data_IF_695697202221
#
_entry.id   IF_695697202221
#
_cell.length_a   1.000
_cell.length_b   1.000
_cell.length_c   1.000
_cell.angle_alpha   90.00
_cell.angle_beta   90.00
_cell.angle_gamma   90.00
#
_symmetry.space_group_name_H-M   'P 1'
#
loop_
_entity.id
_entity.type
_entity.pdbx_description
1 polymer ?
#
# COMPACT_ATOMS: atom_id res chain seq x y z
N UNK A 1 -31.60 8.91 9.84
CA UNK A 1 -30.67 7.82 8.41
C UNK A 1 -29.79 7.63 8.92
N UNK A 2 -29.40 5.79 8.74
CA UNK A 2 -27.86 5.66 8.69
C UNK A 2 -27.23 6.32 7.91
N UNK A 3 -25.70 6.62 8.04
CA UNK A 3 -24.98 7.28 7.31
C UNK A 3 -24.25 6.78 6.53
N UNK A 4 -23.97 7.22 4.97
CA UNK A 4 -23.51 6.23 4.30
C UNK A 4 -21.48 6.23 4.89
N UNK A 5 -21.92 5.03 4.68
CA UNK A 5 -20.11 4.54 5.03
C UNK A 5 -19.58 4.47 3.97
N UNK A 6 -18.31 5.23 4.03
CA UNK A 6 -17.01 4.93 2.71
C UNK A 6 -15.60 3.77 3.25
N UNK A 7 -15.29 3.48 2.47
CA UNK A 7 -14.20 2.30 3.07
C UNK A 7 -12.73 2.82 1.91
N UNK A 8 -11.72 2.82 3.41
CA UNK A 8 -10.46 2.97 2.37
C UNK A 8 -9.42 1.57 2.82
N UNK A 9 -8.27 1.82 2.12
CA UNK A 9 -7.64 0.60 2.30
C UNK A 9 -5.83 1.05 2.48
N UNK A 10 -5.48 0.62 2.94
CA UNK A 10 -3.78 0.46 2.75
C UNK A 10 -2.93 -0.48 2.11
N UNK A 11 -2.01 -0.29 0.99
CA UNK A 11 -1.16 -1.80 0.57
C UNK A 11 -0.91 -2.78 1.30
N UNK A 12 -0.36 -2.02 2.64
CA UNK A 12 -0.05 -3.07 4.02
C UNK A 12 -0.59 -3.71 4.45
N UNK A 13 -2.05 -3.71 4.25
CA UNK A 13 -3.28 -4.26 4.99
C UNK A 13 -3.02 -5.69 4.37
N UNK A 14 -2.94 -6.21 2.89
CA UNK A 14 -2.15 -7.13 2.59
C UNK A 14 -0.56 -7.64 2.88
N UNK A 15 -0.13 -7.68 3.98
CA UNK A 15 1.27 -7.96 4.22
C UNK A 15 1.81 -9.74 4.19
N UNK A 16 2.87 -9.93 4.35
CA UNK A 16 3.21 -11.18 3.62
C UNK A 16 3.00 -12.14 5.55
N UNK A 17 3.23 -11.11 6.37
CA UNK A 17 2.54 -11.88 7.85
C UNK A 17 4.25 -11.86 8.84
N UNK A 18 5.50 -11.45 7.94
CA UNK A 18 6.50 -11.45 9.09
C UNK A 18 6.80 -10.59 10.80
N UNK A 19 7.07 -11.11 11.36
CA UNK A 19 7.15 -10.12 12.74
C UNK A 19 8.61 -10.67 13.45
N UNK A 20 8.62 -9.83 15.00
CA UNK A 20 9.86 -9.95 14.95
C UNK A 20 10.28 -11.44 15.56
N UNK A 21 9.55 -12.30 16.07
CA UNK A 21 9.74 -13.69 15.99
C UNK A 21 9.46 -14.42 14.61
N UNK A 22 9.59 -14.25 13.88
CA UNK A 22 8.46 -15.51 12.76
C UNK A 22 9.32 -14.87 11.00
N UNK A 23 9.28 -15.93 10.61
CA UNK A 23 9.23 -14.99 8.78
C UNK A 23 8.19 -15.32 8.35
N UNK A 24 7.90 -14.59 7.22
CA UNK A 24 6.77 -14.28 6.43
C UNK A 24 6.32 -15.73 6.49
N UNK A 25 5.04 -15.64 6.14
CA UNK A 25 3.69 -17.11 6.05
C UNK A 25 3.32 -17.11 4.69
N UNK A 26 3.18 -15.76 4.61
CA UNK A 26 2.33 -15.56 2.58
C UNK A 26 3.38 -15.04 1.72
N UNK A 27 2.98 -15.52 0.55
CA UNK A 27 3.68 -14.84 -0.75
C UNK A 27 3.78 -13.33 -1.01
N UNK A 28 4.26 -12.43 -1.83
CA UNK A 28 3.79 -11.44 -2.03
C UNK A 28 3.02 -11.00 -2.87
N UNK A 29 2.31 -10.13 -2.62
CA UNK A 29 1.16 -9.70 -3.61
C UNK A 29 1.85 -8.85 -4.14
N UNK A 30 2.21 -8.38 -5.15
CA UNK A 30 2.39 -7.28 -6.30
C UNK A 30 0.96 -6.40 -6.11
N UNK A 31 1.78 -4.97 -5.62
CA UNK A 31 1.35 -3.79 -5.46
C UNK A 31 0.10 -3.19 -6.50
N UNK A 32 0.24 -3.76 -7.88
CA UNK A 32 -0.69 -2.96 -8.44
C UNK A 32 -1.77 -4.67 -8.38
N UNK A 33 -1.39 -5.44 -8.23
CA UNK A 33 -2.55 -6.73 -8.32
C UNK A 33 -3.49 -6.66 -7.07
N UNK A 34 -3.06 -5.89 -5.97
CA UNK A 34 -3.85 -5.36 -4.40
C UNK A 34 -4.12 -4.46 -5.28
N UNK A 35 -4.37 -3.10 -6.03
CA UNK A 35 -4.79 -2.08 -6.47
C UNK A 35 -6.01 -2.36 -7.09
N UNK A 36 -5.89 -3.58 -8.43
CA UNK A 36 -6.99 -4.06 -9.00
C UNK A 36 -7.73 -5.01 -8.15
N UNK A 37 -7.39 -5.42 -7.30
CA UNK A 37 -8.28 -6.89 -6.16
C UNK A 37 -9.18 -5.40 -5.19
N UNK A 38 -8.80 -4.29 -4.84
CA UNK A 38 -9.49 -3.69 -3.83
C UNK A 38 -10.74 -2.87 -4.40
N UNK A 39 -10.48 -2.68 -5.34
CA UNK A 39 -11.40 -1.93 -6.68
C UNK A 39 -12.15 -2.96 -6.75
N UNK A 40 -12.02 -3.72 -7.41
CA UNK A 40 -12.94 -5.16 -7.13
C UNK A 40 -13.85 -5.18 -6.19
N UNK A 41 -13.34 -5.16 -4.98
CA UNK A 41 -13.82 -5.46 -3.88
C UNK A 41 -14.60 -4.09 -3.38
N UNK A 42 -14.95 -2.50 -4.02
CA UNK A 42 -15.41 -1.92 -3.52
C UNK A 42 -15.00 -0.56 -2.70
N UNK A 43 -13.76 -0.31 -3.24
CA UNK A 43 -13.24 0.86 -2.67
C UNK A 43 -13.08 1.55 -2.83
N UNK A 44 -13.23 2.98 -3.31
CA UNK A 44 -12.66 4.12 -4.17
C UNK A 44 -11.95 5.24 -2.61
N UNK A 45 -11.03 4.83 -1.75
CA UNK A 45 -9.95 5.58 -1.30
C UNK A 45 -8.72 4.77 -1.47
N UNK A 46 -7.67 4.97 -1.26
CA UNK A 46 -6.70 4.11 -0.98
C UNK A 46 -5.05 5.41 0.10
N UNK A 47 -4.88 4.47 0.81
CA UNK A 47 -3.78 5.09 1.60
C UNK A 47 -2.57 4.88 1.00
N UNK A 48 -1.58 5.36 1.62
CA UNK A 48 -0.26 5.09 1.46
C UNK A 48 0.39 5.92 2.39
N UNK A 49 1.40 5.18 2.71
CA UNK A 49 3.01 6.02 3.76
C UNK A 49 3.51 6.34 2.38
N UNK A 50 4.70 6.98 2.74
CA UNK A 50 5.66 7.55 1.70
C UNK A 50 6.11 6.68 1.28
N UNK A 51 6.61 5.71 1.58
CA UNK A 51 7.32 4.42 1.11
C UNK A 51 6.21 3.72 0.12
N UNK A 52 4.95 3.44 0.57
CA UNK A 52 4.18 2.81 -0.20
C UNK A 52 4.02 3.21 -1.71
N UNK A 53 4.14 4.76 -1.68
CA UNK A 53 4.34 5.69 -2.92
C UNK A 53 5.60 5.72 -3.67
N UNK A 54 6.56 5.82 -3.19
CA UNK A 54 7.97 6.18 -3.73
C UNK A 54 8.94 4.69 -2.18
N UNK A 55 9.31 3.83 -3.55
CA UNK A 55 10.33 2.96 -2.47
C UNK A 55 11.60 3.46 -2.56
N UNK A 56 12.49 3.05 -1.14
CA UNK A 56 13.56 3.33 -1.08
C UNK A 56 13.80 5.02 -0.89
N UNK A 57 13.03 5.43 -0.40
CA UNK A 57 13.12 7.12 0.28
C UNK A 57 14.28 7.60 0.75
N UNK A 58 14.41 6.91 1.88
CA UNK A 58 15.81 7.50 2.20
C UNK A 58 17.18 7.48 1.68
N UNK A 59 17.32 6.49 0.69
CA UNK A 59 18.52 6.24 0.20
C UNK A 59 18.35 7.24 -0.93
N UNK A 60 17.50 8.11 -1.71
CA UNK A 60 17.19 9.06 -2.38
C UNK A 60 17.65 10.51 -2.13
N UNK A 61 17.58 11.18 -3.17
CA UNK A 61 17.95 12.94 -2.94
C UNK A 61 17.02 14.01 -3.05
N UNK A 62 16.51 14.85 -2.62
CA UNK A 62 15.14 15.66 -2.60
C UNK A 62 15.05 15.25 -4.33
N UNK A 63 15.33 15.45 -4.67
CA UNK A 63 14.71 15.66 -6.69
C UNK A 63 14.62 14.35 -7.07
N UNK A 64 15.30 13.11 -6.76
CA UNK A 64 14.98 11.78 -7.17
C UNK A 64 13.57 11.42 -6.57
N UNK A 65 13.40 11.97 -5.64
CA UNK A 65 12.04 11.70 -4.80
C UNK A 65 11.03 12.30 -5.43
N UNK A 66 11.06 13.22 -6.00
CA UNK A 66 10.09 14.41 -6.75
C UNK A 66 9.78 13.82 -7.75
N UNK A 67 10.81 13.15 -8.64
CA UNK A 67 11.03 13.02 -9.94
C UNK A 67 10.24 11.47 -10.42
N UNK A 68 10.25 10.79 -9.34
CA UNK A 68 9.54 8.89 -9.03
C UNK A 68 8.55 9.30 -8.77
N UNK A 69 8.12 10.38 -7.69
CA UNK A 69 6.57 10.52 -7.36
C UNK A 69 5.86 11.37 -8.62
N UNK A 70 6.34 11.62 -9.43
CA UNK A 70 5.56 11.75 -10.71
C UNK A 70 5.22 11.00 -11.83
#
# INVERSE_FOLDING_TARGET
>A
MPGTFRFSFGPWNIHEGADPFGPEVRPTVPFATKLKLYKKLGFDGVQFHDDDAVPDLNDKSSEQNKKEAQ
#
